data_IF_343554843327
#
_entry.id   IF_343554843327
#
_cell.length_a   1.000
_cell.length_b   1.000
_cell.length_c   1.000
_cell.angle_alpha   90.00
_cell.angle_beta   90.00
_cell.angle_gamma   90.00
#
_symmetry.space_group_name_H-M   'P 1'
#
loop_
_entity.id
_entity.type
_entity.pdbx_description
1 polymer ?
#
# COMPACT_ATOMS: atom_id res chain seq x y z
N UNK A 1 16.61 -5.39 -8.32
CA UNK A 1 15.80 -6.65 -8.04
C UNK A 1 14.64 -6.66 -7.59
N UNK A 2 13.15 -7.51 -7.96
CA UNK A 2 11.89 -7.16 -7.32
C UNK A 2 12.18 -7.64 -5.84
N UNK A 3 11.27 -7.44 -5.12
CA UNK A 3 11.01 -7.92 -3.58
C UNK A 3 10.84 -9.44 -4.13
N UNK A 4 9.72 -10.16 -4.75
CA UNK A 4 9.30 -11.10 -5.26
C UNK A 4 10.53 -12.09 -5.50
N UNK A 5 11.65 -11.33 -6.43
CA UNK A 5 12.51 -12.63 -7.27
C UNK A 5 13.79 -12.43 -6.58
N UNK A 6 13.88 -11.51 -5.26
CA UNK A 6 14.85 -11.50 -4.20
C UNK A 6 14.37 -13.59 -3.46
N UNK A 7 13.40 -13.27 -3.15
CA UNK A 7 12.90 -13.91 -1.84
C UNK A 7 12.90 -15.36 -2.65
N UNK A 8 12.41 -15.33 -4.10
CA UNK A 8 12.31 -16.56 -4.94
C UNK A 8 14.26 -17.01 -4.93
N UNK A 9 14.51 -16.45 -5.28
CA UNK A 9 16.44 -16.69 -5.40
C UNK A 9 17.16 -17.24 -4.20
N UNK A 10 16.42 -16.41 -3.03
CA UNK A 10 17.03 -17.00 -1.51
C UNK A 10 16.38 -18.41 -1.35
N UNK A 11 15.19 -18.89 -1.29
CA UNK A 11 14.30 -19.87 -0.41
C UNK A 11 13.46 -18.70 0.46
N UNK A 12 13.54 -17.73 0.93
CA UNK A 12 13.27 -17.03 1.87
C UNK A 12 12.02 -15.85 2.23
N UNK A 13 11.62 -16.14 2.60
CA UNK A 13 10.49 -14.82 3.01
C UNK A 13 10.61 -13.85 3.67
N UNK A 14 10.69 -12.14 3.67
CA UNK A 14 10.43 -11.16 4.49
C UNK A 14 9.03 -11.24 5.11
N UNK A 15 8.41 -12.20 5.36
CA UNK A 15 7.16 -11.91 6.45
C UNK A 15 5.97 -11.38 5.35
N UNK A 16 6.12 -10.90 4.00
CA UNK A 16 4.98 -11.05 3.26
C UNK A 16 4.77 -11.63 2.35
N UNK A 17 3.28 -11.89 2.40
CA UNK A 17 2.83 -12.96 1.02
C UNK A 17 2.57 -13.04 -0.32
N UNK A 18 3.86 -12.32 -0.95
CA UNK A 18 4.46 -11.86 -2.37
C UNK A 18 4.29 -13.24 -2.80
N UNK A 19 4.02 -13.77 -3.80
CA UNK A 19 3.68 -15.02 -4.85
C UNK A 19 3.61 -14.95 -6.18
N UNK A 20 3.89 -15.53 -6.98
CA UNK A 20 3.97 -15.59 -8.42
C UNK A 20 1.93 -15.11 -8.92
N UNK A 21 1.21 -15.43 -8.50
CA UNK A 21 0.13 -14.94 -8.59
C UNK A 21 -0.32 -13.04 -8.18
N UNK A 22 0.59 -12.48 -7.10
CA UNK A 22 0.27 -11.01 -6.77
C UNK A 22 0.95 -10.22 -7.93
N UNK A 23 1.81 -10.76 -9.33
CA UNK A 23 2.58 -9.66 -9.86
C UNK A 23 1.86 -10.12 -11.23
N UNK A 24 1.81 -11.92 -11.68
CA UNK A 24 0.99 -12.17 -13.16
C UNK A 24 -0.40 -12.31 -12.52
N UNK A 25 -1.29 -11.46 -12.04
CA UNK A 25 -2.79 -11.27 -11.40
C UNK A 25 -4.01 -11.57 -12.98
N UNK A 26 -3.42 -11.37 -14.08
CA UNK A 26 -3.91 -11.61 -15.04
C UNK A 26 -5.54 -11.71 -15.05
N UNK A 27 -5.37 -12.99 -14.49
CA UNK A 27 -6.48 -14.11 -14.47
C UNK A 27 -7.35 -14.12 -12.96
N UNK A 28 -6.31 -13.11 -12.12
CA UNK A 28 -7.51 -12.87 -10.96
C UNK A 28 -7.70 -11.28 -10.34
N UNK A 29 -8.10 -10.41 -11.58
CA UNK A 29 -8.35 -9.14 -11.31
C UNK A 29 -8.94 -8.44 -10.09
N UNK A 30 -10.44 -9.39 -10.09
CA UNK A 30 -11.34 -9.08 -8.92
C UNK A 30 -10.99 -10.05 -7.73
N UNK A 31 -9.90 -10.94 -7.34
CA UNK A 31 -9.74 -11.29 -6.04
C UNK A 31 -8.88 -9.52 -5.13
N UNK A 32 -9.56 -9.35 -4.83
CA UNK A 32 -9.32 -8.00 -3.92
C UNK A 32 -8.48 -8.66 -2.77
N UNK A 33 -8.26 -10.17 -2.31
CA UNK A 33 -7.28 -10.46 -1.16
C UNK A 33 -5.88 -10.40 -1.56
N UNK A 34 -5.17 -10.64 -3.11
CA UNK A 34 -4.09 -10.15 -3.88
C UNK A 34 -3.64 -8.86 -3.66
N UNK A 35 -4.71 -7.99 -3.92
CA UNK A 35 -4.40 -6.83 -4.10
C UNK A 35 -4.13 -6.15 -2.75
N UNK A 36 -4.71 -6.54 -1.52
CA UNK A 36 -4.65 -6.07 0.11
C UNK A 36 -2.89 -6.56 0.17
N UNK A 37 -2.93 -7.22 -0.20
CA UNK A 37 -1.57 -8.49 -0.14
C UNK A 37 -0.37 -7.78 -0.29
N UNK A 38 -0.16 -7.43 -1.77
CA UNK A 38 0.30 -6.93 -2.49
C UNK A 38 0.69 -5.44 -1.99
N UNK A 39 -0.33 -4.59 -1.69
CA UNK A 39 -0.46 -3.38 -1.15
C UNK A 39 -0.16 -3.16 0.37
N UNK A 40 0.37 -4.81 0.92
CA UNK A 40 0.43 -4.22 2.39
C UNK A 40 1.54 -3.77 3.12
N UNK A 41 1.90 -3.58 4.36
CA UNK A 41 2.76 -3.12 5.40
C UNK A 41 3.83 -3.52 5.19
N UNK A 42 3.61 -5.07 4.83
CA UNK A 42 4.90 -5.83 5.15
C UNK A 42 5.66 -6.09 3.90
N UNK A 43 4.64 -5.66 2.87
CA UNK A 43 5.52 -5.46 1.59
C UNK A 43 6.32 -4.31 1.34
N UNK A 44 5.97 -3.14 1.80
CA UNK A 44 6.74 -2.08 2.55
C UNK A 44 8.01 -2.51 2.98
N UNK A 45 7.80 -3.27 3.98
CA UNK A 45 9.06 -3.03 5.00
C UNK A 45 10.16 -3.96 4.70
N UNK A 46 9.33 -4.79 3.67
CA UNK A 46 10.43 -6.17 2.81
C UNK A 46 11.05 -5.19 1.80
N UNK A 47 10.79 -4.19 0.96
CA UNK A 47 11.45 -3.44 -0.06
C UNK A 47 12.35 -2.98 1.05
N UNK A 48 11.69 -1.90 1.74
CA UNK A 48 12.93 -1.16 2.28
C UNK A 48 14.19 -1.98 3.37
N UNK A 49 13.89 -3.37 3.95
CA UNK A 49 15.20 -4.37 4.46
C UNK A 49 15.80 -4.43 2.86
N UNK A 50 15.24 -4.78 2.05
CA UNK A 50 16.20 -5.13 0.58
C UNK A 50 16.82 -4.07 0.31
N UNK A 51 16.25 -2.79 0.24
CA UNK A 51 17.39 -1.71 -0.32
C UNK A 51 18.39 -1.28 1.13
N UNK A 52 17.69 -1.76 2.04
CA UNK A 52 18.88 -1.41 3.15
C UNK A 52 20.06 -2.97 3.38
N UNK A 53 20.19 -3.79 2.73
CA UNK A 53 21.16 -4.66 2.54
C UNK A 53 21.76 -4.76 1.12
N UNK A 54 21.46 -3.68 0.35
CA UNK A 54 21.69 -3.55 -1.12
C UNK A 54 20.95 -4.53 -1.96
N UNK A 55 19.92 -5.32 -2.13
CA UNK A 55 19.11 -6.03 -3.10
C UNK A 55 18.74 -5.57 -3.38
N UNK A 56 18.13 -4.70 -3.39
CA UNK A 56 17.02 -3.49 -4.49
C UNK A 56 17.69 -2.20 -4.58
N UNK A 57 17.18 -1.78 -5.48
CA UNK A 57 17.75 -0.55 -6.00
C UNK A 57 17.08 0.17 -5.09
N UNK A 58 17.79 1.56 -4.63
CA UNK A 58 17.16 2.69 -3.85
C UNK A 58 16.44 3.98 -4.79
N UNK A 59 16.28 3.77 -6.04
CA UNK A 59 16.33 4.82 -6.92
C UNK A 59 14.65 5.00 -6.68
N UNK A 60 13.31 4.16 -6.55
CA UNK A 60 12.13 3.95 -6.05
C UNK A 60 11.91 3.31 -5.41
N UNK A 61 12.12 3.00 -4.36
CA UNK A 61 11.77 1.85 -3.36
C UNK A 61 11.23 2.75 -2.18
N UNK A 62 11.92 3.73 -2.10
CA UNK A 62 11.43 4.48 -0.99
C UNK A 62 9.54 5.54 -1.02
N UNK A 63 10.12 5.40 -2.50
CA UNK A 63 8.61 5.84 -3.03
C UNK A 63 7.67 5.01 -2.96
N UNK A 64 7.88 3.85 -3.66
CA UNK A 64 6.90 2.54 -3.36
C UNK A 64 6.63 2.05 -2.10
N UNK A 65 7.30 2.34 -1.26
CA UNK A 65 7.18 1.47 -0.21
C UNK A 65 6.22 2.94 1.02
N UNK A 66 6.31 4.19 0.45
CA UNK A 66 5.88 5.13 0.98
C UNK A 66 4.23 5.02 0.46
N UNK A 67 3.91 4.82 -0.85
CA UNK A 67 2.67 4.58 -1.38
C UNK A 67 1.94 3.25 -0.59
N UNK A 68 2.64 1.77 -1.07
CA UNK A 68 2.21 0.97 -0.36
C UNK A 68 1.30 1.32 1.06
N UNK A 69 2.55 1.63 2.19
CA UNK A 69 2.00 2.36 3.09
C UNK A 69 0.44 3.25 4.09
N UNK A 70 0.51 4.20 2.67
CA UNK A 70 -0.70 5.05 2.44
C UNK A 70 -1.85 3.88 2.06
N UNK A 71 -1.69 3.25 1.41
CA UNK A 71 -2.83 2.79 0.80
C UNK A 71 -3.32 1.49 1.46
N UNK A 72 -2.05 0.64 2.55
CA UNK A 72 -2.42 -0.10 3.68
C UNK A 72 -3.16 0.28 4.53
N UNK A 73 -2.74 1.56 5.07
CA UNK A 73 -3.27 2.85 6.10
C UNK A 73 -4.89 2.63 5.48
N UNK A 74 -5.50 3.18 4.40
CA UNK A 74 -6.60 3.71 4.08
C UNK A 74 -7.29 2.77 3.90
N UNK A 75 -6.80 1.39 3.68
CA UNK A 75 -8.08 0.37 3.74
C UNK A 75 -8.02 -0.46 5.12
N UNK A 76 -7.33 -0.36 5.87
CA UNK A 76 -7.34 -0.74 7.01
C UNK A 76 -8.41 0.33 8.22
N UNK A 77 -8.36 1.41 7.56
CA UNK A 77 -9.31 2.30 8.35
C UNK A 77 -10.63 2.33 7.36
N UNK A 78 -10.82 2.04 6.43
CA UNK A 78 -11.82 1.77 6.00
C UNK A 78 -12.81 0.79 6.33
N UNK A 79 -11.61 -0.50 6.58
CA UNK A 79 -12.24 -1.45 6.95
C UNK A 79 -12.18 -2.23 8.58
N UNK A 80 -12.75 -0.92 9.36
CA UNK A 80 -12.06 -0.97 10.80
C UNK A 80 -13.33 -1.24 11.35
N UNK A 81 -13.68 -2.34 11.32
CA UNK A 81 -14.75 -3.33 12.02
C UNK A 81 -14.48 -3.91 13.71
N UNK A 82 -13.28 -4.07 13.81
CA UNK A 82 -13.11 -5.09 14.65
C UNK A 82 -12.87 -4.46 16.36
N UNK A 83 -13.12 -4.85 17.58
CA UNK A 83 -13.38 -3.70 18.79
C UNK A 83 -11.92 -3.81 19.35
N UNK A 84 -10.93 -5.32 19.05
CA UNK A 84 -10.20 -6.15 19.73
C UNK A 84 -8.97 -5.54 18.79
N UNK A 85 -9.13 -5.35 17.51
CA UNK A 85 -8.19 -4.73 16.87
C UNK A 85 -7.64 -3.56 17.08
N UNK A 86 -6.05 -3.45 16.82
CA UNK A 86 -5.20 -2.48 17.15
C UNK A 86 -4.59 -1.38 16.08
N UNK A 87 -4.19 -0.31 15.98
CA UNK A 87 -3.76 0.51 15.09
C UNK A 87 -5.13 1.14 14.37
N UNK A 88 -4.56 0.92 12.97
CA UNK A 88 -5.53 1.50 11.76
C UNK A 88 -6.83 0.67 12.14
N UNK A 89 -6.64 -0.26 11.79
CA UNK A 89 -7.72 -1.54 12.03
C UNK A 89 -8.35 -1.42 13.20
N UNK A 90 -8.20 -0.37 14.23
CA UNK A 90 -8.73 -0.41 15.49
C UNK A 90 -10.45 0.39 15.01
N UNK A 91 -11.50 -0.24 15.43
CA UNK A 91 -12.87 0.42 15.68
C UNK A 91 -12.98 1.96 15.63
N UNK A 92 -13.46 2.30 14.93
CA UNK A 92 -13.90 4.25 14.57
C UNK A 92 -15.01 4.21 16.07
N UNK A 93 -14.14 5.15 17.27
CA UNK A 93 -14.77 5.94 18.46
C UNK A 93 -14.75 7.03 18.47
N UNK A 94 -16.03 8.01 19.13
CA UNK A 94 -15.63 9.34 19.22
C UNK A 94 -14.72 9.98 19.71
N UNK A 95 -13.83 8.94 20.64
CA UNK A 95 -12.62 9.12 21.25
C UNK A 95 -11.05 9.38 20.24
N UNK A 96 -11.43 8.68 19.37
CA UNK A 96 -10.17 8.02 17.92
C UNK A 96 -10.66 9.12 16.77
N UNK A 97 -12.11 9.52 16.49
CA UNK A 97 -12.18 10.12 15.49
C UNK A 97 -11.53 10.64 14.55
N UNK A 98 -10.88 12.20 15.68
CA UNK A 98 -10.23 13.08 15.10
C UNK A 98 -8.41 12.76 14.41
N UNK A 99 -7.96 11.43 15.23
CA UNK A 99 -7.06 11.09 14.89
C UNK A 99 -6.71 10.75 13.38
N UNK A 100 -8.34 9.80 13.55
CA UNK A 100 -8.03 9.04 12.20
C UNK A 100 -9.00 10.11 10.95
N UNK A 101 -9.88 10.64 11.08
CA UNK A 101 -10.02 12.31 9.96
C UNK A 101 -8.29 12.79 9.71
N UNK A 102 -7.77 13.58 10.60
CA UNK A 102 -6.00 13.61 10.28
C UNK A 102 -5.38 12.83 9.49
N UNK A 103 -5.41 11.37 9.82
CA UNK A 103 -4.68 10.92 9.30
C UNK A 103 -5.46 10.23 7.47
N UNK A 104 -6.53 9.77 7.62
CA UNK A 104 -7.01 10.00 6.19
C UNK A 104 -6.80 11.46 5.50
N UNK A 105 -6.84 12.76 6.00
CA UNK A 105 -6.69 13.96 5.58
C UNK A 105 -5.02 14.18 5.02
N UNK A 106 -4.43 13.41 5.92
CA UNK A 106 -2.54 13.01 5.48
C UNK A 106 -2.56 12.32 4.05
N UNK A 107 -3.43 11.16 4.18
CA UNK A 107 -3.04 10.20 2.79
C UNK A 107 -3.60 10.90 1.88
N UNK A 108 -4.92 11.57 1.80
CA UNK A 108 -5.69 11.96 0.53
C UNK A 108 -5.03 13.27 -0.43
N UNK A 109 -4.28 14.13 0.63
CA UNK A 109 -2.92 14.80 0.55
C UNK A 109 -2.24 14.24 -0.55
N UNK A 110 -1.09 13.41 0.25
CA UNK A 110 -0.67 12.48 -0.05
C UNK A 110 -0.66 11.89 -1.84
N UNK A 111 -2.02 11.25 -2.50
CA UNK A 111 -2.33 10.40 -2.96
C UNK A 111 -3.01 11.57 -3.67
N UNK A 112 -3.06 13.02 -3.81
CA UNK A 112 -3.60 13.79 -4.33
C UNK A 112 -2.48 14.43 -5.26
N UNK A 113 -1.34 14.49 -4.71
CA UNK A 113 -0.21 15.41 -4.83
C UNK A 113 0.53 14.17 -5.38
N UNK A 114 0.38 13.50 -5.79
CA UNK A 114 0.91 11.84 -6.83
C UNK A 114 0.95 13.10 -8.01
N UNK A 115 2.25 12.54 -9.04
CA UNK A 115 2.37 12.80 -10.18
C UNK A 115 2.87 11.31 -11.70
N UNK A 116 2.93 11.15 -12.31
CA UNK A 116 3.63 10.71 -13.18
C UNK A 116 5.08 11.40 -13.39
N UNK A 117 5.30 10.35 -14.12
CA UNK A 117 6.82 10.66 -15.25
C UNK A 117 6.77 11.92 -15.49
N UNK A 118 5.71 12.64 -16.05
CA UNK A 118 5.71 13.94 -17.23
C UNK A 118 4.81 14.90 -15.99
N UNK A 119 4.86 14.83 -15.08
CA UNK A 119 4.65 15.72 -13.74
C UNK A 119 3.17 16.03 -13.85
N UNK A 120 2.23 14.69 -14.69
CA UNK A 120 1.04 15.46 -14.76
C UNK A 120 0.00 14.50 -13.66
N UNK A 121 -0.70 14.97 -12.81
CA UNK A 121 -1.30 14.32 -11.57
C UNK A 121 -2.05 13.07 -12.14
N UNK A 122 -1.79 11.92 -10.76
CA UNK A 122 -2.38 10.74 -11.67
C UNK A 122 -4.07 10.27 -11.39
N UNK A 123 -4.20 11.31 -10.32
CA UNK A 123 -5.64 11.42 -10.38
C UNK A 123 -6.59 11.69 -11.86
N UNK A 124 -5.98 12.83 -12.65
CA UNK A 124 -6.46 13.13 -13.70
C UNK A 124 -6.29 12.13 -14.88
N UNK A 125 -5.17 11.29 -14.65
CA UNK A 125 -4.53 10.04 -15.73
C UNK A 125 -5.95 8.87 -16.06
N UNK A 126 -5.59 8.44 -16.85
CA UNK A 126 -6.27 7.15 -17.39
C UNK A 126 -6.24 6.03 -16.46
N UNK A 127 -5.28 6.14 -15.33
CA UNK A 127 -5.34 5.29 -14.34
C UNK A 127 -6.42 5.49 -13.19
N UNK A 128 -6.78 6.49 -13.00
CA UNK A 128 -6.65 7.33 -11.86
C UNK A 128 -7.73 6.52 -11.12
N UNK A 129 -9.02 5.90 -11.49
CA UNK A 129 -10.03 5.37 -10.55
C UNK A 129 -9.51 4.20 -9.69
N UNK A 130 -8.00 3.51 -9.09
CA UNK A 130 -7.69 2.93 -8.15
C UNK A 130 -7.59 4.30 -6.98
N UNK A 131 -6.87 5.46 -7.81
CA UNK A 131 -6.65 6.52 -6.32
C UNK A 131 -7.96 7.29 -5.99
N UNK A 132 -8.66 7.66 -6.92
CA UNK A 132 -10.11 8.16 -6.82
C UNK A 132 -11.01 7.66 -5.75
N UNK A 133 -11.08 6.26 -5.77
CA UNK A 133 -11.69 5.39 -4.94
C UNK A 133 -11.60 5.54 -3.56
N UNK A 134 -10.08 5.76 -2.99
CA UNK A 134 -9.51 6.19 -2.01
C UNK A 134 -9.91 7.50 -1.57
N UNK A 135 -10.05 8.42 -2.47
CA UNK A 135 -10.46 10.00 -2.26
C UNK A 135 -11.66 9.97 -1.82
N UNK A 136 -12.72 9.60 -2.78
CA UNK A 136 -14.28 9.36 -2.57
C UNK A 136 -14.58 8.59 -1.29
N UNK A 137 -14.18 7.91 -0.87
CA UNK A 137 -14.77 6.79 -0.06
C UNK A 137 -14.62 7.15 1.08
N UNK A 138 -13.72 8.66 1.73
CA UNK A 138 -13.57 9.33 3.13
C UNK A 138 -14.42 10.29 3.31
#
# INVERSE_FOLDING_TARGET
VSIRRLQDSEGLKAVNRLTKNHIDFKNQIMKVKLAVQTLSSSVASALMFGQQIGCIDSSSTDKTAEIISVIDRLFDIFNSKCPVARGYKSQIRPGNLHLVVEVIESCKNFLSGLKDCQEARIVTGRKRMGFVGFLFDA
#
